data_IF_015896290807
#
_entry.id   IF_015896290807
#
_cell.length_a   1.000
_cell.length_b   1.000
_cell.length_c   1.000
_cell.angle_alpha   90.00
_cell.angle_beta   90.00
_cell.angle_gamma   90.00
#
_symmetry.space_group_name_H-M   'P 1'
#
loop_
_entity.id
_entity.type
_entity.pdbx_description
1 polymer ?
#
# COMPACT_ATOMS: atom_id res chain seq x y z
N UNK A 1 0.10 -2.78 -13.39
CA UNK A 1 -0.28 -4.26 -12.71
C UNK A 1 -0.28 -3.82 -10.94
N UNK A 2 -1.04 -4.14 -10.62
CA UNK A 2 -1.86 -3.82 -8.93
C UNK A 2 -1.72 -4.65 -7.89
N UNK A 3 -1.10 -4.83 -7.33
CA UNK A 3 -0.65 -5.43 -6.10
C UNK A 3 -1.15 -4.76 -4.80
N UNK A 4 -1.61 -5.48 -3.85
CA UNK A 4 -1.74 -5.16 -2.14
C UNK A 4 0.21 -4.60 -1.75
N UNK A 5 0.13 -4.21 -1.40
CA UNK A 5 1.70 -3.55 -0.77
C UNK A 5 0.92 -2.99 0.61
N UNK A 6 1.79 -3.80 1.54
CA UNK A 6 2.18 -3.60 2.90
C UNK A 6 3.58 -2.16 2.97
N UNK A 7 2.90 -0.94 3.28
CA UNK A 7 3.62 0.19 3.34
C UNK A 7 4.15 0.29 4.67
N UNK A 8 5.31 0.67 4.94
CA UNK A 8 5.66 1.49 6.34
C UNK A 8 5.00 2.65 6.87
N UNK A 9 4.01 2.74 7.45
CA UNK A 9 3.43 3.62 8.06
C UNK A 9 3.57 4.71 8.85
N UNK A 10 3.11 4.66 10.33
CA UNK A 10 3.41 5.17 11.53
C UNK A 10 3.87 4.78 13.03
N UNK A 11 4.96 4.13 12.22
CA UNK A 11 5.51 3.68 13.55
C UNK A 11 6.11 3.61 14.83
N UNK A 12 5.31 5.29 15.10
CA UNK A 12 5.06 6.15 16.29
C UNK A 12 3.63 5.19 17.25
N UNK A 13 2.76 4.58 16.19
CA UNK A 13 1.91 3.95 16.77
C UNK A 13 2.15 2.74 17.20
N UNK A 14 1.63 2.59 18.52
CA UNK A 14 1.73 1.25 19.21
C UNK A 14 0.66 0.33 18.67
N UNK A 15 0.04 0.17 17.66
CA UNK A 15 -0.94 -0.41 16.86
C UNK A 15 -0.19 -1.12 15.98
N UNK A 16 0.41 -2.17 15.78
CA UNK A 16 1.21 -2.64 14.57
C UNK A 16 0.54 -2.30 12.86
N UNK A 17 -1.19 -2.23 13.15
CA UNK A 17 -1.94 -2.40 12.22
C UNK A 17 -1.40 -1.06 11.33
N UNK A 18 -1.56 0.89 12.31
CA UNK A 18 -1.60 1.58 11.74
C UNK A 18 0.16 1.86 11.67
N UNK A 19 0.79 0.92 11.52
CA UNK A 19 2.61 0.88 11.37
C UNK A 19 2.96 0.41 10.39
N UNK A 20 1.96 -0.39 10.02
CA UNK A 20 2.05 -1.79 8.37
C UNK A 20 0.67 -1.85 7.72
N UNK A 21 0.09 -0.61 7.63
CA UNK A 21 -1.61 -0.50 6.64
C UNK A 21 -1.12 -1.35 5.79
N UNK A 22 -1.60 -2.35 4.78
CA UNK A 22 -1.93 -3.11 3.66
C UNK A 22 -2.82 -2.26 3.04
N UNK A 23 -2.73 -1.75 1.86
CA UNK A 23 -3.13 -0.86 0.97
C UNK A 23 -2.81 -1.33 -0.67
N UNK A 24 -4.06 -1.19 -1.57
CA UNK A 24 -3.94 -1.67 -2.75
C UNK A 24 -3.59 -0.13 -3.27
N UNK A 25 -2.25 -0.48 -4.16
CA UNK A 25 -1.52 1.08 -4.27
C UNK A 25 -1.32 0.63 -6.34
N UNK A 26 -0.99 1.47 -7.25
CA UNK A 26 -0.41 1.46 -8.45
C UNK A 26 0.88 1.76 -8.65
N UNK A 27 1.77 1.08 -9.67
CA UNK A 27 3.52 1.20 -9.40
C UNK A 27 3.92 2.53 -9.21
N UNK A 28 2.64 3.83 -10.18
CA UNK A 28 3.30 4.88 -9.54
C UNK A 28 3.14 5.28 -8.18
N UNK A 29 2.28 5.14 -7.54
CA UNK A 29 1.93 5.70 -5.84
C UNK A 29 2.38 4.90 -5.21
N UNK A 30 2.86 3.28 -5.49
CA UNK A 30 3.07 2.29 -4.10
C UNK A 30 5.24 3.18 -4.13
N UNK A 31 5.65 3.87 -5.29
CA UNK A 31 6.71 4.43 -5.40
C UNK A 31 7.21 5.40 -4.60
N UNK A 32 6.59 6.34 -3.86
CA UNK A 32 6.17 7.43 -3.09
C UNK A 32 6.36 6.91 -1.63
N UNK A 33 6.26 5.39 -1.30
CA UNK A 33 6.00 4.85 -0.32
C UNK A 33 7.06 3.77 0.18
N UNK A 34 7.10 3.48 1.09
CA UNK A 34 8.39 2.65 1.63
C UNK A 34 7.50 1.33 1.75
N UNK A 35 7.33 0.15 1.33
CA UNK A 35 6.84 -0.33 0.74
C UNK A 35 7.94 -1.82 1.42
N UNK A 36 7.35 -2.44 2.69
CA UNK A 36 7.98 -3.33 3.38
C UNK A 36 7.31 -4.87 2.89
N UNK A 37 6.36 -4.96 2.12
CA UNK A 37 5.86 -6.90 1.76
C UNK A 37 5.21 -6.30 0.61
N UNK A 38 5.50 -7.04 -0.66
CA UNK A 38 4.75 -7.13 -1.98
C UNK A 38 3.37 -8.02 -1.66
N UNK A 39 2.43 -8.11 -1.67
CA UNK A 39 1.06 -9.26 -1.60
C UNK A 39 0.67 -9.65 -3.19
N UNK A 40 -0.55 -10.32 -2.96
CA UNK A 40 -1.00 -10.80 -4.05
C UNK A 40 -1.31 -9.47 -5.40
N UNK A 41 -1.64 -9.96 -6.54
CA UNK A 41 -1.88 -9.12 -7.68
C UNK A 41 -3.81 -8.96 -7.14
N UNK A 42 -4.13 -7.71 -6.86
CA UNK A 42 -5.62 -7.26 -6.77
C UNK A 42 -6.10 -6.16 -8.23
N UNK A 43 -7.50 -6.33 -7.68
CA UNK A 43 -8.64 -5.88 -8.76
C UNK A 43 -8.88 -4.39 -8.18
N UNK A 44 -8.13 -4.07 -7.04
CA UNK A 44 -9.03 -3.17 -6.18
C UNK A 44 -8.61 -1.86 -6.90
N UNK A 45 -9.17 -0.34 -6.90
CA UNK A 45 -8.92 0.56 -7.30
C UNK A 45 -7.08 1.06 -6.56
N UNK A 46 -6.62 1.97 -6.96
CA UNK A 46 -5.53 2.14 -5.97
C UNK A 46 -6.23 3.64 -4.85
N UNK A 47 -5.90 2.92 -3.74
CA UNK A 47 -6.44 3.78 -2.89
C UNK A 47 -6.01 4.90 -2.06
N UNK A 48 -5.15 5.44 -3.14
CA UNK A 48 -3.86 6.80 -2.79
C UNK A 48 -5.00 7.60 -4.21
N UNK A 49 -4.79 7.39 -5.62
CA UNK A 49 -5.18 8.15 -6.33
C UNK A 49 -6.58 7.46 -7.30
N UNK A 50 -7.34 6.91 -7.23
CA UNK A 50 -8.09 5.79 -7.59
C UNK A 50 -8.23 5.39 -8.65
N UNK A 51 -7.16 5.40 -9.27
CA UNK A 51 -6.95 5.11 -10.69
C UNK A 51 -6.74 3.95 -10.75
N UNK A 52 -7.73 3.10 -12.19
CA UNK A 52 -7.90 1.87 -12.40
C UNK A 52 -6.68 1.93 -13.81
N UNK A 53 -5.72 2.23 -13.72
CA UNK A 53 -4.66 1.98 -14.81
C UNK A 53 -3.69 1.67 -14.26
#
# INVERSE_FOLDING_TARGET
>A
MRKYYIVEGDTSSKKQKVAYPKMALCEKCVSEFAVISEGDRTYEPCKKCGADD
#
